data_IF_763412892665
#
_entry.id   IF_763412892665
#
_cell.length_a   1.000
_cell.length_b   1.000
_cell.length_c   1.000
_cell.angle_alpha   90.00
_cell.angle_beta   90.00
_cell.angle_gamma   90.00
#
_symmetry.space_group_name_H-M   'P 1'
#
loop_
_entity.id
_entity.type
_entity.pdbx_description
1 polymer ?
#
# COMPACT_ATOMS: atom_id res chain seq x y z
N UNK A 1 6.19 -13.54 -33.41
CA UNK A 1 6.01 -12.22 -33.75
C UNK A 1 3.98 -12.16 -33.50
N UNK A 2 3.61 -12.34 -33.97
CA UNK A 2 1.74 -12.19 -33.22
C UNK A 2 1.55 -11.93 -31.85
N UNK A 3 2.30 -12.88 -30.95
CA UNK A 3 2.53 -12.45 -29.39
C UNK A 3 3.41 -11.62 -29.03
N UNK A 4 4.80 -10.85 -29.77
CA UNK A 4 5.14 -10.26 -29.22
C UNK A 4 4.44 -8.83 -29.91
N UNK A 5 3.86 -8.61 -30.55
CA UNK A 5 2.83 -7.60 -31.11
C UNK A 5 1.78 -7.18 -29.78
N UNK A 6 1.24 -8.25 -29.66
CA UNK A 6 0.15 -8.42 -28.67
C UNK A 6 0.82 -7.46 -27.21
N UNK A 7 2.27 -8.18 -26.88
CA UNK A 7 2.50 -7.36 -25.38
C UNK A 7 3.39 -6.78 -25.56
N UNK A 8 3.64 -6.20 -26.80
CA UNK A 8 3.86 -4.81 -26.92
C UNK A 8 2.68 -3.50 -27.03
N UNK A 9 1.99 -4.07 -27.77
CA UNK A 9 0.78 -3.18 -27.52
C UNK A 9 -0.17 -3.08 -26.16
N UNK A 10 -0.26 -4.39 -25.26
CA UNK A 10 -0.27 -3.90 -23.89
C UNK A 10 0.55 -3.06 -23.05
N UNK A 11 1.71 -3.49 -23.16
CA UNK A 11 2.87 -2.81 -22.27
C UNK A 11 2.75 -1.04 -22.22
N UNK A 12 2.28 -0.70 -24.00
CA UNK A 12 2.44 0.36 -23.97
C UNK A 12 0.92 1.37 -23.67
N UNK A 13 -0.12 0.33 -23.64
CA UNK A 13 -1.11 0.92 -22.73
C UNK A 13 -0.98 0.52 -21.39
N UNK A 14 -0.61 -0.16 -20.65
CA UNK A 14 -0.26 -0.19 -19.55
C UNK A 14 1.07 1.09 -19.20
N UNK A 15 1.47 1.57 -19.53
CA UNK A 15 2.43 2.51 -19.41
C UNK A 15 1.64 3.93 -19.50
N UNK A 16 1.07 4.22 -20.86
CA UNK A 16 -0.07 5.55 -20.72
C UNK A 16 -0.72 4.96 -19.65
N UNK A 17 -1.37 4.16 -19.24
CA UNK A 17 -2.47 4.19 -18.01
C UNK A 17 -1.60 4.60 -16.89
N UNK A 18 -0.43 4.07 -16.22
CA UNK A 18 0.89 4.17 -15.22
C UNK A 18 0.73 5.89 -15.37
N UNK A 19 1.09 6.38 -16.52
CA UNK A 19 1.45 7.92 -16.70
C UNK A 19 0.00 8.42 -15.89
N UNK A 20 -1.03 8.08 -15.91
CA UNK A 20 -2.37 8.77 -15.73
C UNK A 20 -2.79 8.04 -14.29
N UNK A 21 -1.64 7.74 -13.21
CA UNK A 21 -1.72 7.57 -12.05
C UNK A 21 -2.64 6.01 -11.59
N UNK A 22 -3.05 5.53 -13.02
CA UNK A 22 -4.13 4.44 -13.08
C UNK A 22 -3.09 2.98 -12.99
N UNK A 23 -3.12 1.75 -11.80
CA UNK A 23 -2.56 1.03 -11.94
C UNK A 23 -2.29 0.17 -10.44
N UNK A 24 -2.01 -1.04 -10.35
CA UNK A 24 -1.62 -1.54 -9.36
C UNK A 24 -3.06 -1.73 -8.04
N UNK A 25 -2.38 -2.35 -6.77
CA UNK A 25 -3.36 -2.71 -5.96
C UNK A 25 -4.16 -1.21 -5.20
N UNK A 26 -5.67 -1.16 -5.37
CA UNK A 26 -6.05 -0.40 -4.59
C UNK A 26 -5.58 -0.63 -2.84
N UNK A 27 -5.38 0.30 -2.34
CA UNK A 27 -5.25 0.60 -0.77
C UNK A 27 -6.26 0.47 -0.02
N UNK A 28 -6.02 -0.63 1.07
CA UNK A 28 -6.98 -1.27 2.07
C UNK A 28 -7.39 0.29 3.17
N UNK A 29 -6.55 1.04 3.02
CA UNK A 29 -6.75 1.84 4.58
C UNK A 29 -6.53 3.34 3.50
N UNK A 30 -7.45 4.15 4.14
CA UNK A 30 -7.54 5.91 3.79
C UNK A 30 -6.15 6.51 4.10
N UNK A 31 -6.00 7.51 3.66
CA UNK A 31 -5.00 8.46 4.64
C UNK A 31 -4.79 8.66 5.84
N UNK A 32 -6.44 9.03 6.38
CA UNK A 32 -6.88 8.88 7.55
C UNK A 32 -7.04 8.12 8.48
N UNK A 33 -7.23 6.93 8.23
CA UNK A 33 -6.84 5.61 8.75
C UNK A 33 -5.49 5.66 9.32
N UNK A 34 -4.48 5.87 8.41
CA UNK A 34 -3.00 5.28 8.31
C UNK A 34 -2.53 6.44 9.19
N UNK A 35 -3.35 8.02 9.54
CA UNK A 35 -2.81 8.84 10.18
C UNK A 35 -3.13 8.42 12.02
N UNK A 36 -4.49 7.97 12.24
CA UNK A 36 -5.17 7.27 13.43
C UNK A 36 -4.28 6.03 13.87
N UNK A 37 -4.19 4.85 12.85
CA UNK A 37 -3.14 3.79 13.40
C UNK A 37 -1.72 4.32 13.56
N UNK A 38 -0.72 5.41 13.59
CA UNK A 38 -0.16 6.17 13.65
C UNK A 38 0.09 6.63 14.74
N UNK A 39 -0.87 7.25 15.38
CA UNK A 39 -1.49 7.94 16.44
C UNK A 39 -1.17 7.19 17.50
N UNK A 40 -2.08 5.95 17.40
CA UNK A 40 -2.63 4.82 17.99
C UNK A 40 -0.98 4.34 18.79
N UNK A 41 -0.04 4.30 17.65
CA UNK A 41 1.13 3.18 17.49
C UNK A 41 1.86 4.31 18.41
N UNK A 42 2.25 5.37 18.49
CA UNK A 42 2.77 6.69 19.09
C UNK A 42 2.58 6.60 20.60
N UNK A 43 0.86 6.53 20.90
CA UNK A 43 0.49 6.49 22.49
C UNK A 43 1.07 5.01 23.08
N UNK A 44 1.98 4.20 22.10
CA UNK A 44 2.21 3.04 22.97
C UNK A 44 1.40 1.93 23.12
N UNK A 45 -0.08 1.79 22.01
CA UNK A 45 -0.77 1.17 21.87
C UNK A 45 -0.05 -0.20 20.86
N UNK A 46 0.01 -1.50 21.39
CA UNK A 46 0.67 -2.58 20.60
C UNK A 46 0.36 -2.55 19.33
N UNK A 47 1.83 -3.15 18.62
CA UNK A 47 0.64 -3.03 16.87
C UNK A 47 0.03 -4.53 16.71
N UNK A 48 0.24 -5.34 17.28
CA UNK A 48 -0.83 -6.78 17.42
C UNK A 48 -2.38 -6.03 17.41
N UNK A 49 -2.58 -5.47 18.15
CA UNK A 49 -3.64 -4.64 18.56
C UNK A 49 -4.55 -3.55 17.60
N UNK A 50 -3.53 -3.23 17.11
CA UNK A 50 -3.61 -1.71 16.02
C UNK A 50 -3.84 -2.89 14.95
N UNK A 51 -3.14 -3.50 14.65
CA UNK A 51 -3.68 -4.64 13.18
C UNK A 51 -4.75 -5.90 13.20
N UNK A 52 -5.07 -5.85 14.45
CA UNK A 52 -6.51 -6.59 14.77
C UNK A 52 -7.68 -4.95 14.40
N UNK A 53 -7.63 -4.05 14.69
CA UNK A 53 -8.38 -2.78 14.67
C UNK A 53 -8.96 -2.49 13.29
N UNK A 54 -7.85 -2.77 12.86
CA UNK A 54 -7.67 -1.89 10.90
C UNK A 54 -7.76 -3.46 10.13
N UNK A 55 -7.71 -4.62 10.45
CA UNK A 55 -7.70 -6.29 9.85
C UNK A 55 -6.29 -6.22 8.55
N UNK A 56 -5.43 -5.59 9.33
CA UNK A 56 -4.04 -5.61 8.73
C UNK A 56 -3.02 -6.69 9.28
N UNK A 57 -2.10 -6.69 8.40
CA UNK A 57 -0.86 -7.77 9.01
C UNK A 57 -0.15 -6.86 9.78
N UNK A 58 0.50 -7.78 11.27
CA UNK A 58 1.41 -7.12 11.46
C UNK A 58 2.77 -6.09 11.04
N UNK A 59 3.18 -7.01 10.28
CA UNK A 59 4.36 -6.77 9.30
C UNK A 59 3.85 -5.44 8.52
N UNK A 60 2.87 -5.33 7.77
CA UNK A 60 2.42 -3.78 7.55
C UNK A 60 2.38 -2.98 8.53
N UNK A 61 2.13 -3.03 9.68
CA UNK A 61 2.37 -1.82 10.16
C UNK A 61 3.91 -1.34 10.76
N UNK A 62 4.61 -2.45 10.81
CA UNK A 62 6.01 -2.30 11.01
C UNK A 62 7.04 -1.57 9.44
N UNK A 63 5.82 -1.93 8.06
CA UNK A 63 6.56 -1.72 7.02
C UNK A 63 5.93 -0.03 6.60
N UNK A 64 5.02 0.64 7.46
CA UNK A 64 4.66 1.32 7.42
C UNK A 64 5.04 2.71 8.68
N UNK A 65 5.39 1.98 10.15
CA UNK A 65 5.59 2.54 11.00
C UNK A 65 6.95 1.77 11.49
N UNK A 66 8.21 1.98 11.00
CA UNK A 66 9.53 1.22 11.66
C UNK A 66 9.58 2.02 13.01
N UNK A 67 10.56 0.99 13.86
CA UNK A 67 11.00 1.54 15.32
C UNK A 67 12.47 2.25 15.00
N UNK A 68 12.42 2.92 15.04
CA UNK A 68 13.56 3.97 15.24
C UNK A 68 13.62 4.99 14.16
N UNK A 69 12.67 5.17 13.22
CA UNK A 69 12.88 6.03 12.15
C UNK A 69 12.06 7.39 12.44
N UNK A 70 12.11 8.53 13.09
CA UNK A 70 11.38 9.54 12.87
C UNK A 70 11.99 10.45 11.44
#
# INVERSE_FOLDING_TARGET
>A
MERELIVERSSAGLAAAREQGIGGRRPKLTTEQWAQAGRLIRAGVPRRQVAIIYDVGVSTLYKKFPVGGD
#
